data_IF_266874743041
#
_entry.id   IF_266874743041
#
_cell.length_a   1.000
_cell.length_b   1.000
_cell.length_c   1.000
_cell.angle_alpha   90.00
_cell.angle_beta   90.00
_cell.angle_gamma   90.00
#
_symmetry.space_group_name_H-M   'P 1'
#
loop_
_entity.id
_entity.type
_entity.pdbx_description
1 polymer ?
#
# COMPACT_ATOMS: atom_id res chain seq x y z
N UNK A 1 0.29 -20.51 -14.50
CA UNK A 1 0.41 -18.79 -14.06
C UNK A 1 1.05 -18.38 -13.63
N UNK A 2 1.61 -17.08 -14.36
CA UNK A 2 3.11 -16.59 -13.72
C UNK A 2 2.44 -16.13 -12.79
N UNK A 3 1.02 -15.70 -12.27
CA UNK A 3 0.81 -15.02 -11.11
C UNK A 3 0.84 -15.73 -10.24
N UNK A 4 0.29 -17.14 -9.93
CA UNK A 4 -0.02 -17.92 -9.16
C UNK A 4 1.56 -18.20 -8.67
N UNK A 5 1.79 -18.11 -6.94
CA UNK A 5 2.76 -17.82 -6.49
C UNK A 5 3.50 -16.91 -6.32
N UNK A 6 3.19 -15.49 -6.55
CA UNK A 6 2.96 -14.35 -6.16
C UNK A 6 2.64 -13.30 -5.73
N UNK A 7 2.56 -12.89 -4.44
CA UNK A 7 1.80 -11.47 -3.46
C UNK A 7 2.93 -10.74 -3.04
N UNK A 8 3.21 -10.05 -3.74
CA UNK A 8 3.94 -8.97 -3.33
C UNK A 8 3.27 -7.20 -2.47
N UNK A 9 2.24 -7.17 -2.40
CA UNK A 9 1.56 -6.38 -1.13
C UNK A 9 0.73 -7.10 -0.54
N UNK A 10 0.34 -6.73 1.06
CA UNK A 10 0.20 -7.45 2.30
C UNK A 10 0.27 -6.55 3.53
N UNK A 11 -0.24 -6.80 4.38
CA UNK A 11 -0.40 -5.79 5.51
C UNK A 11 -0.60 -6.87 6.59
N UNK A 12 0.23 -6.26 8.01
CA UNK A 12 -0.18 -7.45 9.18
C UNK A 12 -0.81 -6.01 10.29
N UNK A 13 -0.69 -6.52 11.78
CA UNK A 13 -0.82 -6.38 12.81
C UNK A 13 0.30 -4.56 12.80
N UNK A 14 1.59 -5.09 12.43
CA UNK A 14 2.30 -3.76 12.45
C UNK A 14 2.73 -2.57 11.61
N UNK A 15 1.02 -2.73 10.66
CA UNK A 15 0.36 -1.65 10.08
C UNK A 15 -1.38 -1.48 10.38
N UNK A 16 -1.66 -1.69 9.64
CA UNK A 16 -3.43 -1.62 9.29
C UNK A 16 -3.73 -2.95 9.11
N UNK A 17 -2.98 -4.39 8.91
CA UNK A 17 -3.72 -5.25 8.93
C UNK A 17 -4.33 -5.99 9.63
N UNK A 18 -5.49 -6.88 10.07
CA UNK A 18 -5.57 -7.49 10.91
C UNK A 18 -4.79 -9.03 11.56
N UNK A 19 -4.38 -8.95 10.61
CA UNK A 19 -3.71 -10.41 11.49
C UNK A 19 -2.22 -10.42 11.41
N UNK A 20 -1.48 -11.11 13.25
CA UNK A 20 0.13 -10.88 13.22
C UNK A 20 0.51 -11.57 11.62
N UNK A 21 2.07 -11.45 11.45
CA UNK A 21 2.81 -11.68 10.51
C UNK A 21 3.03 -13.24 10.51
N UNK A 22 2.51 -14.40 11.35
CA UNK A 22 3.18 -15.58 10.98
C UNK A 22 1.75 -16.02 10.43
N UNK A 23 0.21 -15.37 10.99
CA UNK A 23 -1.07 -15.83 10.25
C UNK A 23 -0.84 -15.64 8.96
N UNK A 24 -0.42 -14.20 8.64
CA UNK A 24 -0.27 -14.02 6.96
C UNK A 24 0.29 -14.38 6.44
N UNK A 25 1.82 -15.09 6.79
CA UNK A 25 2.65 -16.14 5.82
C UNK A 25 1.87 -17.37 5.94
N UNK A 26 0.76 -17.93 7.25
CA UNK A 26 -0.06 -19.31 6.81
C UNK A 26 -0.90 -19.19 5.83
N UNK A 27 -1.63 -18.04 5.70
CA UNK A 27 -2.49 -17.67 4.64
C UNK A 27 -1.80 -17.33 3.23
N UNK A 28 -0.66 -16.71 3.00
CA UNK A 28 0.12 -16.99 1.98
C UNK A 28 0.46 -18.30 1.13
N UNK A 29 0.97 -19.18 2.17
CA UNK A 29 1.16 -20.27 1.48
C UNK A 29 0.01 -21.25 1.27
N UNK A 30 -1.01 -21.29 2.38
CA UNK A 30 -2.65 -21.97 2.37
C UNK A 30 -2.76 -21.52 1.09
N UNK A 31 -2.90 -20.78 0.49
CA UNK A 31 -3.09 -20.08 -0.84
C UNK A 31 -2.23 -20.41 -1.63
N UNK A 32 -0.89 -21.15 -2.21
CA UNK A 32 -0.07 -21.59 -2.89
C UNK A 32 1.00 -20.18 -3.38
N UNK A 33 0.94 -19.04 -2.64
CA UNK A 33 1.62 -18.42 -2.94
C UNK A 33 3.54 -18.74 -3.11
N UNK A 34 4.05 -18.66 -3.41
CA UNK A 34 5.57 -19.25 -3.40
C UNK A 34 6.66 -18.34 -3.09
N UNK A 35 6.34 -16.67 -3.49
CA UNK A 35 6.71 -15.45 -3.11
C UNK A 35 6.16 -14.00 -2.54
N UNK A 36 6.37 -13.92 -1.45
CA UNK A 36 5.47 -12.94 -0.66
C UNK A 36 6.24 -12.04 -0.24
N UNK A 37 6.03 -10.84 -0.10
CA UNK A 37 6.43 -9.33 0.15
C UNK A 37 5.36 -9.17 1.22
N UNK A 38 5.78 -8.58 2.49
CA UNK A 38 5.33 -7.77 3.62
C UNK A 38 5.64 -6.32 3.46
N UNK A 39 4.23 -5.15 3.40
CA UNK A 39 4.69 -4.14 2.83
C UNK A 39 3.66 -3.48 3.66
N UNK A 40 3.98 -3.75 5.06
CA UNK A 40 3.61 -2.74 5.91
C UNK A 40 3.39 -0.98 6.10
N UNK A 41 2.37 -0.19 5.61
CA UNK A 41 2.42 1.23 5.32
C UNK A 41 3.37 2.19 6.97
N UNK A 42 4.51 2.80 6.06
CA UNK A 42 5.53 3.12 6.81
C UNK A 42 6.33 3.13 7.58
N UNK A 43 6.51 1.23 7.65
CA UNK A 43 7.23 0.48 8.53
C UNK A 43 7.51 -0.88 7.59
N UNK A 44 8.90 -1.14 8.75
CA UNK A 44 9.80 -1.80 8.54
C UNK A 44 9.57 -3.21 9.49
N UNK A 45 8.45 -3.10 10.65
CA UNK A 45 8.77 -3.36 11.82
C UNK A 45 8.74 -4.91 11.79
N UNK A 46 8.16 -5.49 11.03
CA UNK A 46 7.65 -7.03 10.75
C UNK A 46 8.73 -7.67 9.47
N UNK A 47 9.58 -6.78 9.13
CA UNK A 47 10.80 -7.79 8.36
C UNK A 47 11.49 -9.31 8.96
N UNK A 48 11.53 -8.83 10.06
CA UNK A 48 12.45 -10.24 10.98
C UNK A 48 11.39 -11.70 10.70
N UNK A 49 10.22 -11.11 11.32
CA UNK A 49 9.72 -12.05 11.40
C UNK A 49 8.74 -12.55 10.57
N UNK A 50 8.48 -11.56 9.85
CA UNK A 50 8.21 -11.95 7.83
C UNK A 50 8.96 -13.32 7.39
N UNK A 51 10.50 -13.25 7.65
CA UNK A 51 11.68 -13.85 7.32
C UNK A 51 11.56 -15.15 7.69
N UNK A 52 11.40 -15.30 9.40
CA UNK A 52 10.61 -16.49 10.09
C UNK A 52 9.90 -16.73 9.21
N UNK A 53 8.55 -16.31 9.87
CA UNK A 53 7.45 -16.98 9.04
C UNK A 53 7.22 -17.88 7.81
N UNK A 54 7.94 -16.91 6.83
CA UNK A 54 7.84 -17.74 5.55
C UNK A 54 9.13 -18.75 5.27
N UNK A 55 10.21 -18.80 6.00
CA UNK A 55 10.84 -19.90 6.04
C UNK A 55 10.70 -20.60 6.94
N UNK A 56 9.68 -21.17 8.01
CA UNK A 56 8.80 -21.98 8.70
C UNK A 56 7.67 -22.66 7.14
N UNK A 57 7.36 -21.58 6.84
CA UNK A 57 6.37 -22.28 5.71
C UNK A 57 6.71 -22.85 4.34
N UNK A 58 8.18 -22.18 4.00
CA UNK A 58 8.92 -23.11 2.73
C UNK A 58 8.34 -21.72 1.72
N UNK A 59 8.28 -20.77 2.04
CA UNK A 59 7.64 -19.45 0.68
C UNK A 59 9.38 -18.44 0.97
N UNK A 60 9.24 -18.13 -0.42
CA UNK A 60 10.19 -17.10 -0.63
C UNK A 60 9.42 -15.52 0.13
N UNK A 61 10.73 -15.02 0.91
CA UNK A 61 10.47 -13.46 1.75
C UNK A 61 10.83 -12.60 0.75
N UNK A 62 10.40 -11.43 0.34
CA UNK A 62 10.91 -10.28 0.15
C UNK A 62 10.75 -9.28 1.75
N UNK A 63 11.37 -8.63 1.80
CA UNK A 63 10.96 -7.25 2.59
C UNK A 63 10.60 -6.29 1.93
N UNK A 64 9.43 -5.78 2.30
CA UNK A 64 8.72 -4.95 1.83
C UNK A 64 8.22 -3.55 2.73
N UNK A 65 8.04 -2.41 1.99
CA UNK A 65 7.20 -1.06 2.91
C UNK A 65 6.25 -0.49 1.68
N UNK A 66 5.00 -0.23 1.77
CA UNK A 66 4.31 0.40 1.13
C UNK A 66 4.09 1.87 1.68
N UNK A 67 4.96 3.02 1.02
CA UNK A 67 5.24 4.56 1.57
C UNK A 67 4.60 5.43 1.36
N UNK A 68 3.71 5.43 2.20
CA UNK A 68 2.59 6.62 1.52
C UNK A 68 3.04 7.86 1.09
N UNK A 69 2.61 8.54 -0.02
CA UNK A 69 3.52 9.56 -0.68
C UNK A 69 2.33 10.70 -0.77
N UNK A 70 2.91 12.29 -0.78
CA UNK A 70 2.23 13.10 -1.78
C UNK A 70 1.88 12.67 -3.01
N UNK A 71 0.69 13.07 -3.51
CA UNK A 71 0.28 12.92 -5.18
C UNK A 71 1.49 13.19 -5.56
N UNK A 72 2.01 12.72 -7.31
CA UNK A 72 3.09 13.15 -8.21
C UNK A 72 2.58 14.46 -9.02
N UNK A 73 3.16 15.45 -8.89
CA UNK A 73 2.64 16.50 -9.80
C UNK A 73 2.69 15.95 -10.93
N UNK A 74 2.03 16.12 -11.97
CA UNK A 74 1.49 15.43 -13.14
C UNK A 74 1.49 16.81 -14.15
N UNK A 75 2.04 16.96 -15.29
CA UNK A 75 2.18 17.90 -16.04
C UNK A 75 0.76 18.01 -16.36
N UNK A 76 0.52 19.14 -17.13
CA UNK A 76 -1.22 19.75 -17.24
C UNK A 76 -2.07 19.18 -16.49
N UNK A 77 -2.24 19.40 -15.37
CA UNK A 77 -2.68 19.38 -13.99
C UNK A 77 -4.29 20.25 -13.90
N UNK A 78 -4.20 21.32 -15.12
CA UNK A 78 -4.90 22.02 -15.98
C UNK A 78 -6.25 20.96 -16.53
N UNK A 79 -5.99 19.96 -16.96
CA UNK A 79 -7.20 19.57 -18.01
C UNK A 79 -7.82 17.98 -17.31
N UNK A 80 -6.95 17.74 -15.89
CA UNK A 80 -8.01 16.71 -15.51
C UNK A 80 -9.50 17.61 -14.89
N UNK A 81 -10.36 16.85 -15.17
CA UNK A 81 -12.11 17.80 -15.14
C UNK A 81 -11.97 17.44 -13.39
N UNK A 82 -12.23 18.79 -13.26
CA UNK A 82 -13.11 18.58 -11.35
C UNK A 82 -13.13 16.98 -10.83
N UNK A 83 -14.13 16.13 -11.45
CA UNK A 83 -14.54 15.08 -11.11
C UNK A 83 -13.79 14.30 -11.10
N UNK A 84 -12.98 14.07 -11.58
CA UNK A 84 -11.42 13.04 -11.31
C UNK A 84 -10.88 13.71 -10.69
N UNK A 85 -10.29 14.66 -9.80
CA UNK A 85 -9.97 15.32 -8.80
C UNK A 85 -10.68 15.25 -7.97
N UNK A 86 -11.88 14.93 -7.58
CA UNK A 86 -12.82 14.49 -6.60
C UNK A 86 -12.52 13.26 -6.10
N UNK A 87 -12.55 12.31 -6.95
CA UNK A 87 -12.03 10.98 -6.60
C UNK A 87 -10.37 10.57 -6.56
N UNK A 88 -10.01 11.02 -6.89
CA UNK A 88 -8.20 10.71 -7.03
C UNK A 88 -7.82 10.83 -5.14
N UNK A 89 -7.08 9.67 -4.80
CA UNK A 89 -6.49 10.02 -3.76
C UNK A 89 -5.30 10.85 -3.37
N UNK A 90 -5.56 11.58 -2.43
CA UNK A 90 -4.95 12.40 -1.86
C UNK A 90 -3.52 12.16 -1.40
N UNK A 91 -3.43 10.40 -1.47
CA UNK A 91 -1.92 10.24 -1.00
C UNK A 91 -1.88 8.91 -2.47
N UNK A 92 -0.60 8.87 -2.95
CA UNK A 92 0.04 7.85 -3.87
C UNK A 92 0.68 7.14 -2.93
N UNK A 93 0.63 5.68 -3.03
CA UNK A 93 1.47 4.70 -1.90
C UNK A 93 2.79 4.18 -3.05
N UNK A 94 3.60 4.23 -2.86
CA UNK A 94 4.88 3.46 -3.55
C UNK A 94 5.39 2.07 -2.57
N UNK A 95 5.09 1.58 -3.19
CA UNK A 95 5.70 -0.02 -2.11
C UNK A 95 7.34 -0.19 -3.16
N UNK A 96 8.30 -0.08 -1.72
CA UNK A 96 9.25 -0.15 -1.53
C UNK A 96 9.83 -1.69 -1.69
N UNK A 97 10.85 -2.75 -2.28
CA UNK A 97 10.90 -3.80 -2.13
C UNK A 97 12.53 -3.82 -1.95
N UNK A 98 13.57 -4.95 -0.87
CA UNK A 98 14.38 -5.21 -1.28
C UNK A 98 14.96 -6.78 -1.18
N UNK A 99 14.84 -6.87 -2.29
CA UNK A 99 15.09 -8.75 -3.02
C UNK A 99 16.52 -9.45 -2.53
N UNK A 100 17.43 -8.50 -1.66
CA UNK A 100 18.76 -8.64 -1.77
C UNK A 100 19.04 -8.62 -0.13
N UNK A 101 18.10 -7.66 0.47
CA UNK A 101 18.36 -7.58 1.78
C UNK A 101 18.21 -8.97 2.90
N UNK A 102 19.08 -9.19 3.34
CA UNK A 102 18.45 -10.21 4.57
C UNK A 102 18.23 -9.27 5.81
N UNK A 103 16.72 -9.23 6.45
CA UNK A 103 16.00 -8.76 7.59
C UNK A 103 17.18 -9.26 9.02
N UNK A 104 17.38 -8.18 9.66
CA UNK A 104 18.70 -8.12 10.74
C UNK A 104 19.91 -8.11 10.46
N UNK A 105 20.34 -8.29 8.96
CA UNK A 105 21.61 -8.04 8.84
C UNK A 105 22.64 -6.72 8.78
N UNK A 106 23.42 -6.36 9.17
CA UNK A 106 24.38 -4.85 9.10
C UNK A 106 24.19 -4.26 7.98
N UNK A 107 23.34 -4.11 7.27
CA UNK A 107 23.70 -3.33 5.84
C UNK A 107 23.58 -1.75 6.40
N UNK A 108 24.66 -1.26 6.11
CA UNK A 108 24.07 0.40 6.30
C UNK A 108 23.29 1.32 5.27
N UNK A 109 23.38 0.51 4.11
CA UNK A 109 22.23 1.29 2.99
C UNK A 109 20.81 1.36 3.98
N UNK A 110 20.53 -0.11 4.30
CA UNK A 110 19.09 -0.32 4.69
C UNK A 110 18.88 0.67 5.85
N UNK A 111 19.89 0.36 6.61
CA UNK A 111 19.95 1.05 8.13
C UNK A 111 19.69 2.46 7.71
N UNK A 112 20.43 3.40 6.94
CA UNK A 112 19.90 4.70 6.56
C UNK A 112 18.36 5.17 5.99
N UNK A 113 18.33 3.81 5.24
CA UNK A 113 16.51 3.69 4.65
C UNK A 113 15.63 3.48 5.91
N UNK A 114 15.68 2.97 6.88
CA UNK A 114 15.17 3.23 8.04
C UNK A 114 15.21 4.03 8.82
N UNK A 115 16.09 4.36 9.10
CA UNK A 115 16.13 6.03 10.01
C UNK A 115 15.00 7.11 8.88
N UNK A 116 15.45 7.04 7.54
CA UNK A 116 14.50 8.08 6.97
C UNK A 116 13.03 8.00 6.95
N UNK A 117 12.54 6.86 6.93
CA UNK A 117 11.58 5.67 7.07
C UNK A 117 10.81 6.16 8.67
N UNK A 118 11.77 5.98 9.42
CA UNK A 118 11.07 6.19 11.00
C UNK A 118 10.41 7.19 11.30
N UNK A 119 10.86 8.94 10.98
CA UNK A 119 10.13 9.81 11.12
C UNK A 119 8.52 10.03 10.41
N UNK A 120 8.00 9.10 9.78
CA UNK A 120 6.97 8.99 8.15
C UNK A 120 5.86 7.51 9.56
N UNK A 121 6.59 7.21 10.02
CA UNK A 121 5.63 6.00 11.03
C UNK A 121 5.26 7.44 12.35
N UNK A 122 6.51 7.88 12.49
CA UNK A 122 5.90 9.09 14.10
C UNK A 122 5.33 9.26 13.73
N UNK A 123 5.27 10.28 12.68
CA UNK A 123 3.86 11.60 12.45
C UNK A 123 2.56 10.84 12.47
N UNK A 124 2.21 9.40 12.55
CA UNK A 124 1.05 9.14 12.38
C UNK A 124 0.67 8.75 13.86
N UNK A 125 0.78 8.64 14.82
CA UNK A 125 0.21 9.27 16.23
C UNK A 125 -0.17 10.38 16.52
N UNK A 126 0.85 11.51 16.30
CA UNK A 126 1.00 12.67 16.55
C UNK A 126 -1.04 12.59 15.37
N UNK A 127 -0.62 12.63 14.38
CA UNK A 127 -1.90 12.74 13.89
C UNK A 127 -3.23 12.24 14.25
N UNK A 128 -3.11 11.07 14.47
CA UNK A 128 -4.35 10.67 15.32
C UNK A 128 -5.13 11.13 15.82
N UNK A 129 -4.29 11.65 17.29
CA UNK A 129 -4.66 12.50 18.74
C UNK A 129 -4.97 13.78 17.45
N UNK A 130 -4.23 13.79 16.88
CA UNK A 130 -5.00 15.21 16.28
C UNK A 130 -6.79 15.22 15.84
N UNK A 131 -6.54 14.20 15.27
CA UNK A 131 -7.92 13.69 14.30
C UNK A 131 -8.85 13.22 15.53
N UNK A 132 -8.53 12.29 16.52
CA UNK A 132 -9.65 12.47 17.86
C UNK A 132 -9.87 13.56 18.15
N UNK A 133 -9.18 14.48 18.20
CA UNK A 133 -9.61 16.04 19.14
C UNK A 133 -10.10 16.18 18.47
N UNK A 134 -10.11 16.08 17.12
CA UNK A 134 -11.15 17.53 15.91
C UNK A 134 -12.45 16.26 16.32
N UNK A 135 -12.54 14.88 16.14
CA UNK A 135 -13.81 14.30 16.08
C UNK A 135 -14.76 14.60 17.39
N UNK A 136 -13.89 15.09 18.48
CA UNK A 136 -14.57 15.06 19.68
C UNK A 136 -15.29 16.79 19.35
N UNK A 137 -14.10 17.76 19.10
CA UNK A 137 -15.09 18.93 18.63
C UNK A 137 -16.39 19.04 17.67
N UNK A 138 -16.45 17.84 17.36
CA UNK A 138 -17.47 17.28 16.43
C UNK A 138 -18.83 17.13 16.73
N UNK A 139 -18.83 16.46 18.37
CA UNK A 139 -19.49 16.24 18.99
C UNK A 139 -19.52 14.44 18.65
N UNK A 140 -18.17 13.96 18.72
CA UNK A 140 -18.26 12.55 18.40
C UNK A 140 -16.63 12.17 18.67
N UNK A 141 -16.55 11.96 20.49
CA UNK A 141 -15.63 11.74 21.31
C UNK A 141 -15.23 10.12 20.66
N UNK A 142 -14.02 10.48 20.29
CA UNK A 142 -13.07 8.82 20.15
C UNK A 142 -11.83 8.87 21.44
N UNK A 143 -11.92 7.79 22.13
CA UNK A 143 -10.59 7.92 23.08
C UNK A 143 -9.40 7.35 22.10
N UNK A 144 -8.38 7.98 21.86
CA UNK A 144 -6.96 8.06 21.17
C UNK A 144 -6.09 6.51 21.77
N UNK A 145 -6.28 6.49 22.86
CA UNK A 145 -5.18 5.05 23.37
C UNK A 145 -6.31 4.12 22.87
N UNK A 146 -7.80 3.92 22.73
CA UNK A 146 -8.53 2.78 22.70
C UNK A 146 -7.87 2.47 21.08
N UNK A 147 -7.70 3.81 20.53
CA UNK A 147 -7.31 3.82 18.57
C UNK A 147 -5.82 2.93 18.53
N UNK A 148 -5.23 3.93 18.97
CA UNK A 148 -3.61 3.28 19.57
C UNK A 148 -3.69 1.87 20.10
N UNK A 149 -3.72 1.36 20.57
CA UNK A 149 -4.52 -0.15 21.06
C UNK A 149 -4.84 -0.82 19.82
N UNK A 150 -5.41 -0.49 18.85
CA UNK A 150 -5.37 -1.45 18.13
C UNK A 150 -4.80 -1.61 16.90
N UNK A 151 -3.37 -0.68 17.16
CA UNK A 151 -2.88 -0.75 16.14
C UNK A 151 -1.06 -1.22 16.83
N UNK A 152 -0.81 -2.64 16.51
CA UNK A 152 0.88 -3.01 17.09
C UNK A 152 1.84 -2.08 16.52
N UNK A 153 1.59 -1.87 15.52
CA UNK A 153 2.83 -0.78 14.69
C UNK A 153 2.15 0.78 14.41
N UNK A 154 2.23 0.30 12.94
CA UNK A 154 1.74 1.88 12.60
C UNK A 154 0.43 2.38 12.80
N UNK A 155 -0.22 3.21 12.94
CA UNK A 155 -1.58 2.90 13.36
C UNK A 155 -1.97 4.49 12.36
N UNK A 156 -2.80 3.83 11.81
CA UNK A 156 -3.80 4.37 10.46
C UNK A 156 -5.24 5.15 10.73
N UNK A 157 -6.22 5.56 9.66
CA UNK A 157 -7.30 6.07 9.52
C UNK A 157 -8.44 4.61 9.74
N UNK A 158 -7.98 3.43 9.17
CA UNK A 158 -8.71 2.34 9.49
C UNK A 158 -9.16 1.82 10.61
N UNK A 159 -7.93 2.08 11.38
CA UNK A 159 -8.45 2.26 13.37
C UNK A 159 -9.57 2.70 13.87
N UNK A 160 -9.27 4.27 13.73
CA UNK A 160 -9.87 5.20 14.00
C UNK A 160 -11.60 5.14 13.02
N UNK A 161 -11.34 4.72 11.92
CA UNK A 161 -12.93 4.40 11.39
C UNK A 161 -13.58 3.09 12.58
N UNK A 162 -12.84 2.15 12.61
CA UNK A 162 -13.00 1.20 13.32
C UNK A 162 -14.01 1.42 14.29
N UNK A 163 -13.02 2.76 15.36
CA UNK A 163 -13.47 2.99 16.77
C UNK A 163 -14.71 3.72 16.66
N UNK A 164 -14.72 4.22 15.72
CA UNK A 164 -16.34 4.88 15.19
C UNK A 164 -17.35 4.26 14.86
N UNK A 165 -17.70 3.09 14.49
CA UNK A 165 -18.08 2.30 14.27
C UNK A 165 -19.00 1.76 15.91
N UNK A 166 -17.56 1.45 16.59
CA UNK A 166 -17.59 0.72 17.66
C UNK A 166 -18.64 1.60 18.59
N UNK A 167 -18.18 3.24 18.45
CA UNK A 167 -18.99 3.57 19.27
C UNK A 167 -20.22 4.34 18.48
N UNK A 168 -20.67 3.61 17.51
CA UNK A 168 -22.09 4.13 17.24
C UNK A 168 -21.98 5.52 16.53
N UNK A 169 -21.00 6.05 16.49
CA UNK A 169 -21.56 7.90 15.20
C UNK A 169 -20.97 7.17 13.69
N UNK A 170 -20.94 6.09 13.18
CA UNK A 170 -21.18 5.61 11.89
C UNK A 170 -21.93 4.34 12.00
N UNK A 171 -22.42 3.62 10.84
CA UNK A 171 -22.58 2.13 10.59
C UNK A 171 -21.59 1.49 10.28
N UNK A 172 -20.86 2.02 9.35
CA UNK A 172 -19.52 1.36 8.46
C UNK A 172 -18.30 2.08 8.76
N UNK A 173 -17.11 1.44 8.30
CA UNK A 173 -16.04 2.04 8.02
C UNK A 173 -15.91 3.06 7.32
N UNK A 174 -16.80 2.16 5.67
CA UNK A 174 -16.58 2.98 4.90
C UNK A 174 -17.15 4.43 4.70
N UNK A 175 -18.36 4.61 5.73
CA UNK A 175 -19.25 6.08 5.71
C UNK A 175 -18.40 6.54 6.53
N UNK A 176 -17.65 6.01 7.57
CA UNK A 176 -16.36 7.19 8.09
C UNK A 176 -15.56 8.04 7.24
N UNK A 177 -15.24 7.08 6.46
CA UNK A 177 -14.50 7.66 5.19
C UNK A 177 -14.79 8.98 4.62
N UNK A 178 -16.31 8.55 4.16
CA UNK A 178 -17.15 9.29 2.78
C UNK A 178 -17.64 10.72 3.89
N UNK A 179 -17.73 10.35 5.28
CA UNK A 179 -18.27 11.73 5.97
C UNK A 179 -17.45 12.37 6.50
N UNK A 180 -16.76 11.65 7.26
CA UNK A 180 -15.63 12.36 8.51
C UNK A 180 -14.42 12.39 8.52
N UNK A 181 -13.47 11.04 8.32
CA UNK A 181 -12.01 10.97 8.09
C UNK A 181 -11.55 11.04 6.67
N UNK A 182 -12.49 10.73 5.74
CA UNK A 182 -11.78 11.21 4.26
C UNK A 182 -11.07 12.46 4.00
N UNK A 183 -10.13 12.44 3.03
CA UNK A 183 -9.38 13.29 2.57
C UNK A 183 -10.61 14.93 2.46
N UNK A 184 -10.28 15.99 3.17
CA UNK A 184 -11.08 17.18 2.72
C UNK A 184 -12.05 17.14 3.43
N UNK A 185 -12.26 16.33 4.50
CA UNK A 185 -13.96 16.09 5.39
C UNK A 185 -13.54 16.84 6.84
N UNK A 186 -14.46 17.14 7.62
CA UNK A 186 -14.56 17.64 9.15
C UNK A 186 -13.54 17.26 9.92
N UNK A 187 -13.65 15.53 9.64
CA UNK A 187 -12.35 15.23 11.03
C UNK A 187 -10.82 14.91 10.57
N UNK A 188 -10.74 15.07 9.13
CA UNK A 188 -9.49 15.28 8.52
C UNK A 188 -8.66 16.02 9.24
N UNK A 189 -7.26 15.71 9.57
CA UNK A 189 -6.22 16.07 9.56
C UNK A 189 -4.86 15.76 8.79
N UNK A 190 -4.11 17.03 7.55
CA UNK A 190 -3.60 16.54 6.97
C UNK A 190 -2.11 15.86 7.67
N UNK A 191 -1.50 14.74 6.80
CA UNK A 191 -0.11 14.66 7.89
C UNK A 191 1.41 15.06 6.20
N UNK A 192 1.90 15.54 6.77
CA UNK A 192 3.44 15.45 5.69
C UNK A 192 4.08 14.19 5.25
N UNK A 193 3.83 13.77 4.34
CA UNK A 193 4.31 13.26 3.31
C UNK A 193 5.34 13.49 2.93
N UNK A 194 6.43 12.41 1.94
CA UNK A 194 7.20 12.95 1.31
C UNK A 194 6.88 12.59 -0.28
N UNK A 195 7.44 13.72 -1.11
CA UNK A 195 6.75 13.37 -2.20
C UNK A 195 7.51 11.72 -3.01
N UNK A 196 7.25 11.39 -3.96
CA UNK A 196 8.00 10.37 -4.51
C UNK A 196 8.81 10.27 -5.22
N UNK A 197 9.61 11.69 -5.48
CA UNK A 197 10.80 11.94 -5.90
C UNK A 197 11.74 11.40 -4.76
N UNK A 198 11.16 11.62 -3.10
CA UNK A 198 11.88 11.72 -2.32
C UNK A 198 12.53 10.25 -1.80
N UNK A 199 10.91 9.26 -2.27
CA UNK A 199 10.90 7.95 -1.63
C UNK A 199 11.40 6.96 -2.35
N UNK A 200 11.46 7.24 -3.70
CA UNK A 200 12.35 6.41 -4.65
C UNK A 200 13.42 6.83 -4.59
N UNK A 201 14.01 8.12 -4.32
CA UNK A 201 15.61 7.90 -4.58
C UNK A 201 15.82 7.13 -2.75
N UNK A 202 15.45 7.36 -1.62
CA UNK A 202 15.52 6.84 -0.48
C UNK A 202 16.00 4.96 -0.57
N UNK A 203 14.69 4.73 -1.06
CA UNK A 203 15.00 2.98 -1.41
C UNK A 203 15.64 2.58 -2.89
N UNK A 204 16.22 3.75 -3.86
CA UNK A 204 17.19 3.36 -4.43
C UNK A 204 18.56 3.33 -4.05
N UNK A 205 18.51 4.12 -3.21
CA UNK A 205 20.43 4.32 -2.48
C UNK A 205 20.67 3.10 -1.44
N UNK A 206 19.24 2.49 -0.75
CA UNK A 206 19.44 1.43 -0.09
C UNK A 206 19.45 -0.27 -0.93
N UNK A 207 19.48 0.22 -2.37
CA UNK A 207 19.74 -0.78 -3.34
C UNK A 207 18.07 -1.72 -3.30
N UNK A 208 17.35 -0.92 -3.16
CA UNK A 208 15.92 -1.41 -3.36
C UNK A 208 15.38 -1.31 -4.16
N UNK A 209 14.30 -1.77 -5.17
CA UNK A 209 13.00 -1.15 -5.89
C UNK A 209 11.72 -1.13 -5.78
N UNK A 210 11.36 -0.02 -6.43
CA UNK A 210 9.99 0.26 -6.28
C UNK A 210 8.95 0.22 -8.07
N UNK A 211 7.36 -0.02 -6.79
CA UNK A 211 6.62 -0.01 -7.74
C UNK A 211 5.42 0.71 -7.63
N UNK A 212 4.57 1.37 -8.01
CA UNK A 212 3.44 2.17 -7.81
C UNK A 212 2.66 1.41 -7.73
N UNK A 213 1.86 1.38 -6.27
CA UNK A 213 0.69 0.62 -5.38
C UNK A 213 -0.70 0.52 -6.62
N UNK A 214 -1.78 -0.11 -6.64
CA UNK A 214 -2.51 -0.15 -6.61
C UNK A 214 -3.85 1.47 -7.87
N UNK A 215 -2.89 1.27 -8.55
CA UNK A 215 -2.88 2.78 -9.58
C UNK A 215 -4.60 3.29 -9.82
N UNK A 216 -5.51 2.75 -9.97
CA UNK A 216 -6.86 2.86 -10.02
C UNK A 216 -7.71 3.79 -9.07
N UNK A 217 -6.93 3.88 -7.92
CA UNK A 217 -7.41 5.11 -7.23
C UNK A 217 -6.96 6.28 -7.02
N UNK A 218 -5.84 6.41 -8.12
CA UNK A 218 -5.17 7.85 -8.46
C UNK A 218 -6.25 8.41 -9.53
N UNK A 219 -7.28 8.28 -10.34
CA UNK A 219 -7.37 8.90 -11.20
C UNK A 219 -7.30 9.27 -12.23
N UNK A 220 -5.66 8.56 -12.51
CA UNK A 220 -5.00 9.07 -13.55
C UNK A 220 -4.79 8.42 -15.23
N UNK A 221 -5.20 8.66 -16.17
CA UNK A 221 -4.99 7.98 -17.27
C UNK A 221 -3.71 7.22 -17.55
N UNK A 222 -4.21 5.98 -17.98
CA UNK A 222 -2.96 4.76 -18.12
C UNK A 222 -1.49 5.41 -18.77
N UNK A 223 -1.75 6.07 -19.91
CA UNK A 223 -0.59 6.64 -20.67
C UNK A 223 -0.26 7.67 -20.05
N UNK A 224 -0.58 8.94 -19.19
CA UNK A 224 0.04 9.54 -18.21
C UNK A 224 0.93 9.41 -17.05
N UNK A 225 -0.01 8.11 -16.52
CA UNK A 225 0.53 7.62 -15.55
C UNK A 225 1.96 7.06 -15.75
N UNK A 226 1.87 5.51 -16.76
CA UNK A 226 3.33 5.79 -17.14
C UNK A 226 4.58 6.49 -17.08
N UNK A 227 4.13 7.77 -18.18
CA UNK A 227 4.62 8.68 -18.37
C UNK A 227 5.29 9.39 -17.37
N UNK A 228 4.64 9.45 -16.03
CA UNK A 228 4.87 9.68 -14.57
C UNK A 228 5.74 8.91 -13.87
N UNK A 229 5.43 7.94 -14.03
CA UNK A 229 6.17 6.62 -13.70
C UNK A 229 7.99 7.00 -14.04
N UNK A 230 7.57 7.13 -15.26
CA UNK A 230 9.27 6.93 -16.02
C UNK A 230 9.87 8.42 -15.50
N UNK A 231 9.26 9.22 -15.85
CA UNK A 231 9.80 10.70 -15.40
C UNK A 231 10.50 10.81 -13.56
N UNK A 232 9.96 9.82 -13.08
CA UNK A 232 10.02 9.77 -11.34
C UNK A 232 11.43 8.65 -11.30
N UNK A 233 11.38 7.74 -12.57
CA UNK A 233 12.00 6.93 -11.96
C UNK A 233 12.15 5.47 -11.18
N UNK A 234 10.39 5.42 -11.24
CA UNK A 234 9.48 4.08 -10.55
C UNK A 234 9.75 2.82 -11.39
N UNK A 235 10.39 1.92 -10.57
CA UNK A 235 11.12 0.94 -11.30
C UNK A 235 9.69 -0.50 -12.08
N UNK A 236 8.14 -0.07 -11.54
CA UNK A 236 7.42 -0.61 -11.91
C UNK A 236 5.99 -0.16 -11.25
N UNK A 237 5.18 -1.20 -11.78
CA UNK A 237 3.93 -1.08 -11.21
C UNK A 237 3.07 -2.42 -11.22
N UNK A 238 2.23 -2.12 -9.56
CA UNK A 238 0.85 -3.11 -9.63
C UNK A 238 0.06 -2.87 -10.49
N UNK A 239 0.25 -3.72 -11.65
CA UNK A 239 -0.66 -4.08 -12.58
C UNK A 239 -2.12 -5.00 -11.99
N UNK A 240 -1.17 -5.92 -11.53
CA UNK A 240 -2.02 -7.04 -11.01
C UNK A 240 -2.48 -6.77 -9.46
N UNK A 241 -3.94 -6.05 -9.49
CA UNK A 241 -4.29 -5.85 -8.22
C UNK A 241 -5.92 -6.36 -8.39
N UNK A 242 -6.80 -6.54 -6.74
CA UNK A 242 -7.61 -7.07 -6.90
C UNK A 242 -8.73 -6.21 -7.92
N UNK A 243 -8.77 -4.96 -6.85
CA UNK A 243 -9.29 -3.34 -7.73
C UNK A 243 -9.66 -3.38 -9.36
N UNK A 244 -9.01 -4.08 -9.71
CA UNK A 244 -8.47 -3.45 -11.03
C UNK A 244 -9.24 -4.83 -11.98
N UNK A 245 -9.79 -3.84 -13.05
CA UNK A 245 -11.05 -4.62 -14.17
C UNK A 245 -9.59 -5.27 -14.83
N UNK A 246 -10.21 -6.48 -15.81
CA UNK A 246 -9.31 -6.86 -16.66
C UNK A 246 -8.72 -6.04 -17.63
N UNK A 247 -9.35 -5.12 -18.18
CA UNK A 247 -9.03 -4.23 -19.24
C UNK A 247 -8.40 -3.08 -18.60
N UNK A 248 -8.17 -2.81 -17.42
CA UNK A 248 -7.59 -2.13 -17.00
C UNK A 248 -6.39 -2.44 -16.90
N UNK A 249 -5.66 -3.78 -16.09
CA UNK A 249 -4.72 -4.51 -16.28
C UNK A 249 -4.08 -4.25 -17.56
N UNK A 250 -4.88 -5.22 -18.07
CA UNK A 250 -4.26 -5.30 -19.71
C UNK A 250 -3.53 -3.71 -20.36
N UNK A 251 -4.41 -2.81 -20.13
CA UNK A 251 -3.72 -1.73 -20.73
C UNK A 251 -2.23 -1.17 -19.30
N UNK A 252 -2.49 -1.58 -18.54
CA UNK A 252 -1.51 -1.37 -17.85
C UNK A 252 -0.52 -2.53 -18.11
N UNK A 253 -0.51 -3.29 -18.27
CA UNK A 253 0.69 -4.56 -18.89
C UNK A 253 1.04 -3.89 -19.89
N UNK A 254 0.46 -3.74 -20.83
CA UNK A 254 0.66 -3.31 -22.19
C UNK A 254 1.44 -2.27 -22.42
N UNK A 255 1.45 -1.03 -21.81
CA UNK A 255 1.93 0.01 -21.41
C UNK A 255 3.18 0.18 -20.93
N UNK A 256 2.55 -0.10 -19.58
CA UNK A 256 4.13 -0.83 -18.68
C UNK A 256 5.72 -1.25 -19.50
N UNK A 257 5.08 -2.36 -20.12
CA UNK A 257 5.88 -3.81 -20.97
C UNK A 257 6.75 -2.70 -21.89
N UNK A 258 5.99 -1.89 -22.45
CA UNK A 258 6.07 -1.27 -23.88
C UNK A 258 7.39 -0.14 -23.32
N UNK A 259 6.96 0.43 -21.96
CA UNK A 259 8.36 1.65 -21.53
C UNK A 259 9.14 1.03 -20.50
N UNK A 260 9.52 -0.20 -20.55
CA UNK A 260 10.54 -0.95 -19.88
C UNK A 260 10.47 -0.93 -18.59
N UNK A 261 9.28 -0.96 -17.95
CA UNK A 261 8.66 -1.06 -16.52
C UNK A 261 8.53 -2.73 -15.91
N UNK A 262 8.60 -2.54 -15.05
CA UNK A 262 8.22 -4.04 -14.25
C UNK A 262 6.63 -4.31 -13.93
N UNK A 263 6.25 -5.47 -14.10
CA UNK A 263 4.89 -5.89 -13.09
C UNK A 263 4.81 -6.42 -12.61
N UNK A 264 4.15 -6.01 -11.24
CA UNK A 264 3.94 -6.53 -9.99
C UNK A 264 2.55 -6.76 -9.39
N UNK A 265 2.53 -7.72 -8.73
CA UNK A 265 1.32 -8.24 -8.36
C UNK A 265 1.14 -8.03 -7.04
N UNK A 266 -0.31 -7.49 -6.57
CA UNK A 266 -0.45 -8.15 -4.98
C UNK A 266 -1.65 -7.81 -5.08
N UNK A 267 -2.40 -8.81 -3.54
CA UNK A 267 -3.83 -8.98 -3.37
C UNK A 267 -3.86 -7.56 -2.48
N UNK A 268 -3.13 -6.92 -1.85
CA UNK A 268 -2.80 -5.67 -1.04
C UNK A 268 -4.13 -6.30 0.47
N UNK A 269 -3.53 -7.39 1.00
CA UNK A 269 -4.12 -8.41 1.99
C UNK A 269 -4.34 -7.49 3.41
N UNK A 270 -5.40 -7.19 3.89
CA UNK A 270 -5.53 -6.53 5.13
C UNK A 270 -6.04 -7.41 6.21
N UNK A 271 -6.87 -8.32 5.58
CA UNK A 271 -7.49 -8.88 6.57
C UNK A 271 -8.55 -9.91 6.32
N UNK A 272 -9.29 -11.38 6.45
CA UNK A 272 -10.17 -11.73 5.95
C UNK A 272 -11.34 -11.33 6.13
N UNK A 273 -11.56 -10.01 7.45
CA UNK A 273 -13.23 -9.69 7.09
C UNK A 273 -13.35 -8.41 6.22
N UNK A 274 -12.30 -8.28 5.71
CA UNK A 274 -12.62 -7.44 3.83
C UNK A 274 -12.68 -8.48 2.80
N UNK A 275 -13.07 -9.62 3.07
CA UNK A 275 -13.34 -10.89 2.21
C UNK A 275 -12.51 -11.00 1.00
N UNK A 276 -11.30 -10.62 1.61
CA UNK A 276 -9.80 -10.85 1.03
C UNK A 276 -9.18 -12.35 1.35
N UNK A 277 -8.06 -12.70 -0.31
CA UNK A 277 -7.92 -13.93 0.32
C UNK A 277 -6.31 -13.75 -0.51
N UNK A 278 -5.15 -13.70 0.75
CA UNK A 278 -3.88 -13.43 -0.17
C UNK A 278 -3.30 -14.14 -1.07
N UNK A 279 -2.88 -13.89 -2.35
CA UNK A 279 -2.61 -14.68 -3.40
C UNK A 279 -3.75 -15.30 -4.38
N UNK A 280 -4.63 -14.62 -4.16
CA UNK A 280 -6.09 -15.24 -4.53
C UNK A 280 -6.33 -13.71 -5.66
N UNK A 281 -6.07 -13.63 -6.90
CA UNK A 281 -6.89 -12.54 -7.58
C UNK A 281 -7.70 -12.97 -8.94
N UNK A 282 -8.76 -12.84 -8.69
CA UNK A 282 -9.74 -13.30 -9.58
C UNK A 282 -9.33 -12.56 -11.16
N UNK A 283 -8.49 -13.34 -11.87
CA UNK A 283 -7.86 -13.24 -13.34
C UNK A 283 -8.12 -14.38 -14.17
N UNK A 284 -8.61 -13.79 -15.30
CA UNK A 284 -7.96 -14.67 -16.73
C UNK A 284 -6.56 -13.88 -17.19
N UNK A 285 -5.78 -14.77 -16.20
CA UNK A 285 -4.70 -14.27 -17.07
C UNK A 285 -3.67 -14.60 -18.07
N UNK A 286 -4.15 -15.76 -18.37
CA UNK A 286 -3.40 -16.75 -19.97
C UNK A 286 -4.42 -15.82 -20.87
N UNK A 287 -5.59 -15.72 -20.80
CA UNK A 287 -6.41 -14.96 -21.89
C UNK A 287 -5.77 -13.39 -21.80
N UNK A 288 -5.24 -12.39 -21.02
CA UNK A 288 -4.65 -11.40 -21.12
C UNK A 288 -3.36 -11.57 -21.49
N UNK A 289 -2.46 -12.55 -21.29
CA UNK A 289 -1.03 -12.73 -21.71
C UNK A 289 -1.00 -13.34 -23.09
N UNK A 290 -2.30 -13.94 -23.62
CA UNK A 290 -2.09 -14.69 -24.90
C UNK A 290 -2.56 -13.45 -25.67
N UNK A 291 -3.52 -12.24 -25.45
CA UNK A 291 -3.36 -10.68 -26.27
C UNK A 291 -2.38 -10.02 -26.31
N UNK A 292 -1.68 -10.10 -25.04
CA UNK A 292 -0.53 -9.28 -25.20
C UNK A 292 0.95 -9.75 -26.02
N UNK A 293 0.88 -11.42 -26.91
CA UNK A 293 1.74 -11.82 -27.27
C UNK A 293 1.22 -11.13 -29.14
N UNK A 294 -0.33 -11.25 -29.05
CA UNK A 294 -0.83 -10.90 -30.53
C UNK A 294 -0.56 -9.49 -30.55
N UNK A 295 -0.20 -8.25 -29.88
CA UNK A 295 0.03 -6.89 -29.84
C UNK A 295 1.37 -6.71 -30.16
#
# INVERSE_FOLDING_TARGET
MWTQGFDLHSHSTHSDGEHPVELVAELMASNGVQTWALTDHDTASGWIEGAQAAMTKGIRFIPGVEITCAPAHLPDDSELELRERERASASWHLLAYFPFHTPGSNDQKVTKFLQWLAPKQDGREPRMRAMCSRLESLGMPVDVEVVLAKAEGSVGRPHLAEAMVEAGYVDTKQEAFERWIGDGNPGFVPHEKPTIQEAVNAVKQAGGVTSLAHPIYYGVPVERLITCLDEHGIDGVEAVHRSHSDAYRYELMKQATAQGLSITVGSDFHGTSYQQHPGHMPIMIDALMDQMKDA
#
